data_IF_717999195730
#
_entry.id   IF_717999195730
#
_cell.length_a   1.000
_cell.length_b   1.000
_cell.length_c   1.000
_cell.angle_alpha   90.00
_cell.angle_beta   90.00
_cell.angle_gamma   90.00
#
_symmetry.space_group_name_H-M   'P 1'
#
loop_
_entity.id
_entity.type
_entity.pdbx_description
1 polymer ?
#
# COMPACT_ATOMS: atom_id res chain seq x y z
N UNK A 1 -5.51 -4.39 6.87
CA UNK A 1 -5.06 -5.48 6.02
C UNK A 1 -3.60 -5.62 5.48
N UNK A 2 -3.27 -5.01 4.57
CA UNK A 2 -1.92 -3.99 3.93
C UNK A 2 -0.40 -4.63 4.83
N UNK A 3 -0.56 -3.71 6.13
CA UNK A 3 0.17 -3.55 7.31
C UNK A 3 0.66 -5.31 7.71
N UNK A 4 -0.09 -5.50 8.30
CA UNK A 4 0.03 -7.11 8.79
C UNK A 4 0.35 -8.26 7.55
N UNK A 5 -0.36 -7.80 6.52
CA UNK A 5 0.74 -8.93 5.22
C UNK A 5 1.93 -8.58 5.03
N UNK A 6 2.53 -7.35 4.94
CA UNK A 6 3.78 -7.05 5.42
C UNK A 6 4.60 -7.47 6.33
N UNK A 7 3.88 -7.00 7.24
CA UNK A 7 4.71 -8.14 8.65
C UNK A 7 4.75 -10.01 8.38
N UNK A 8 3.81 -10.52 7.81
CA UNK A 8 3.99 -11.76 7.40
C UNK A 8 5.05 -11.89 6.12
N UNK A 9 4.96 -11.22 5.45
CA UNK A 9 6.12 -11.32 4.52
C UNK A 9 7.24 -10.89 4.75
N UNK A 10 7.87 -10.13 5.82
CA UNK A 10 8.82 -9.39 6.43
C UNK A 10 9.78 -10.68 7.47
N UNK A 11 8.39 -11.47 8.34
CA UNK A 11 8.80 -12.54 9.28
C UNK A 11 8.71 -11.59 10.21
N UNK A 12 8.48 -10.65 10.27
CA UNK A 12 8.60 -9.83 11.93
C UNK A 12 7.50 -8.53 11.71
N UNK A 13 7.28 -7.88 13.12
CA UNK A 13 6.39 -6.42 13.29
C UNK A 13 7.20 -5.46 12.99
N UNK A 14 7.42 -5.01 11.32
CA UNK A 14 7.68 -3.71 11.10
C UNK A 14 6.89 -2.82 10.77
N UNK A 15 5.58 -2.95 10.45
CA UNK A 15 4.43 -1.98 10.33
C UNK A 15 3.71 -2.35 11.40
N UNK A 16 3.18 -0.72 11.72
CA UNK A 16 1.79 -0.80 12.95
C UNK A 16 0.62 -1.61 11.95
N UNK A 17 0.60 -2.38 12.38
CA UNK A 17 -0.99 -3.04 12.33
C UNK A 17 -2.49 -2.82 13.54
N UNK A 18 -2.81 -2.41 12.56
CA UNK A 18 -4.38 -2.17 13.71
C UNK A 18 -5.76 -2.12 13.26
N UNK A 19 -6.22 -2.84 13.81
CA UNK A 19 -7.72 -3.09 13.49
C UNK A 19 -8.45 -2.14 14.04
N UNK A 20 -9.23 -0.77 12.54
CA UNK A 20 -9.74 0.04 12.98
C UNK A 20 -10.72 0.35 11.24
N UNK A 21 -11.82 1.20 11.49
CA UNK A 21 -12.30 1.75 10.52
C UNK A 21 -11.97 2.75 9.41
N UNK A 22 -11.19 3.30 10.21
CA UNK A 22 -10.40 4.03 9.23
C UNK A 22 -9.07 4.04 8.90
N UNK A 23 -8.09 4.27 7.82
CA UNK A 23 -6.83 3.93 7.79
C UNK A 23 -6.13 4.81 8.82
N UNK A 24 -4.94 3.85 9.19
CA UNK A 24 -4.04 4.11 10.50
C UNK A 24 -3.06 4.48 9.88
N UNK A 25 -2.90 4.06 8.48
CA UNK A 25 -1.51 4.33 7.70
C UNK A 25 -1.95 5.36 7.03
N UNK A 26 -1.39 6.55 7.28
CA UNK A 26 -1.69 8.09 6.49
C UNK A 26 0.03 8.34 5.70
N UNK A 27 0.70 7.49 6.03
CA UNK A 27 2.10 8.12 4.91
C UNK A 27 3.09 6.67 4.80
N UNK A 28 3.50 6.31 3.63
CA UNK A 28 4.15 5.19 2.96
C UNK A 28 5.31 4.99 3.98
N UNK A 29 5.55 3.81 3.80
CA UNK A 29 6.40 3.30 4.79
C UNK A 29 7.83 2.12 4.27
N UNK A 30 8.56 1.80 3.97
CA UNK A 30 9.80 1.33 3.38
C UNK A 30 10.73 0.33 4.51
N UNK A 31 10.12 -1.51 4.46
CA UNK A 31 11.22 -2.06 5.28
C UNK A 31 11.50 -3.19 4.82
N UNK A 32 12.54 -3.69 5.03
CA UNK A 32 13.24 -4.66 4.55
C UNK A 32 13.97 -6.36 5.15
N UNK A 33 13.71 -7.03 4.98
CA UNK A 33 14.53 -8.48 4.84
C UNK A 33 15.81 -8.74 4.13
N UNK A 34 16.28 -9.82 3.98
CA UNK A 34 17.25 -10.49 3.49
C UNK A 34 16.91 -10.60 1.88
N UNK A 35 15.43 -11.19 1.59
CA UNK A 35 14.89 -11.32 0.92
C UNK A 35 13.54 -10.59 -0.14
N UNK A 36 13.24 -10.07 0.57
CA UNK A 36 12.09 -9.20 0.12
C UNK A 36 12.39 -7.38 0.36
N UNK A 37 11.87 -6.40 0.13
CA UNK A 37 11.64 -5.11 0.72
C UNK A 37 10.48 -4.71 0.46
N UNK A 38 9.29 -4.42 0.96
CA UNK A 38 8.19 -4.15 1.45
C UNK A 38 8.07 -2.62 1.52
N UNK A 39 6.99 -2.16 0.82
CA UNK A 39 6.27 -0.68 0.84
C UNK A 39 4.94 -0.70 1.37
N UNK A 40 4.31 -0.22 2.79
CA UNK A 40 3.45 -0.58 3.22
C UNK A 40 2.71 0.79 3.02
N UNK A 41 1.58 1.43 2.11
CA UNK A 41 1.30 2.43 1.93
C UNK A 41 0.04 2.88 2.55
N UNK A 42 -0.62 3.96 1.75
CA UNK A 42 -2.42 4.42 3.00
C UNK A 42 -2.97 3.62 2.03
N UNK A 43 -4.18 3.48 2.54
CA UNK A 43 -5.35 2.88 1.94
C UNK A 43 -6.35 3.82 0.69
N UNK A 44 -6.56 2.94 -0.54
CA UNK A 44 -6.92 3.94 -1.34
C UNK A 44 -8.71 4.33 -1.08
N UNK A 45 -8.79 3.44 -0.44
CA UNK A 45 -10.70 2.97 -0.20
C UNK A 45 -11.02 3.89 1.23
N UNK A 46 -10.17 4.13 2.17
CA UNK A 46 -10.47 4.17 3.54
C UNK A 46 -9.74 5.21 3.92
N UNK A 47 -9.93 7.00 3.48
CA UNK A 47 -8.99 8.06 3.52
C UNK A 47 -9.99 8.94 3.34
N UNK A 48 -10.20 10.00 3.99
CA UNK A 48 -10.68 11.49 3.93
C UNK A 48 -10.12 11.87 2.26
N UNK A 49 -9.16 11.37 2.05
CA UNK A 49 -8.39 12.08 0.81
C UNK A 49 -8.28 11.20 -0.05
N UNK A 50 -8.40 12.36 -1.32
CA UNK A 50 -8.97 11.74 -3.10
C UNK A 50 -7.82 11.10 -3.10
N UNK A 51 -8.33 9.68 -3.92
CA UNK A 51 -7.29 8.78 -4.32
C UNK A 51 -6.19 9.06 -5.02
N UNK A 52 -5.96 9.96 -6.26
CA UNK A 52 -5.54 10.41 -6.72
C UNK A 52 -3.76 11.34 -6.00
N UNK A 53 -4.70 11.94 -5.04
CA UNK A 53 -3.72 12.54 -3.96
C UNK A 53 -2.57 11.25 -3.35
N UNK A 54 -3.25 10.45 -2.69
CA UNK A 54 -2.48 9.09 -2.29
C UNK A 54 -1.71 8.61 -3.69
N UNK A 55 -2.11 8.36 -4.72
CA UNK A 55 -1.12 7.46 -5.51
C UNK A 55 0.43 8.61 -5.89
N UNK A 56 0.08 9.75 -5.84
CA UNK A 56 0.93 10.63 -6.25
C UNK A 56 1.84 10.92 -5.33
N UNK A 57 1.50 10.78 -4.14
CA UNK A 57 2.29 10.79 -2.45
C UNK A 57 3.25 9.04 -2.47
N UNK A 58 2.62 8.42 -2.86
CA UNK A 58 3.07 6.66 -2.91
C UNK A 58 4.47 6.83 -3.76
N UNK A 59 3.74 7.37 -5.38
CA UNK A 59 4.69 7.53 -6.22
C UNK A 59 5.92 8.26 -6.25
N UNK A 60 5.75 9.17 -5.59
CA UNK A 60 7.00 10.21 -5.08
C UNK A 60 8.02 9.45 -3.94
N UNK A 61 7.33 8.79 -2.90
CA UNK A 61 7.88 8.13 -2.35
C UNK A 61 8.40 6.97 -2.45
N UNK A 62 8.27 6.73 -3.27
CA UNK A 62 8.81 5.48 -4.07
C UNK A 62 10.28 5.64 -5.14
N UNK A 63 10.12 6.79 -5.88
CA UNK A 63 11.26 7.45 -6.39
C UNK A 63 12.23 8.15 -5.32
N UNK A 64 11.82 8.56 -4.41
CA UNK A 64 12.80 9.08 -3.40
C UNK A 64 13.53 7.91 -2.66
N UNK A 65 12.77 6.81 -2.62
CA UNK A 65 13.61 5.67 -2.00
C UNK A 65 14.22 4.84 -2.44
N UNK A 66 14.86 5.11 -3.39
CA UNK A 66 16.28 4.79 -4.25
C UNK A 66 16.15 3.60 -4.60
N UNK A 67 14.83 2.52 -5.30
CA UNK A 67 14.60 1.33 -5.30
C UNK A 67 13.92 1.30 -7.20
N UNK A 68 15.41 0.94 -7.87
CA UNK A 68 15.62 1.16 -8.98
C UNK A 68 13.89 0.71 -10.23
N UNK A 69 13.31 -0.33 -9.55
CA UNK A 69 11.99 -1.19 -9.90
C UNK A 69 11.23 -1.19 -8.80
N UNK A 70 10.02 -1.05 -8.88
CA UNK A 70 8.88 -2.02 -8.09
C UNK A 70 8.62 -3.19 -9.09
N UNK A 71 8.62 -4.46 -7.87
CA UNK A 71 8.90 -5.62 -8.82
C UNK A 71 7.32 -6.56 -8.82
N UNK A 72 6.53 -5.82 -8.09
CA UNK A 72 5.22 -6.65 -8.13
C UNK A 72 4.49 -4.92 -7.16
N UNK A 73 3.00 -5.65 -7.46
CA UNK A 73 2.01 -4.97 -6.37
C UNK A 73 1.36 -5.81 -5.82
N UNK A 74 1.22 -5.75 -4.63
CA UNK A 74 0.47 -7.10 -3.99
C UNK A 74 -0.99 -5.78 -3.22
N UNK A 75 -2.02 -6.02 -4.25
CA UNK A 75 -3.64 -5.56 -3.46
C UNK A 75 -4.33 -6.73 -2.81
N UNK A 76 -4.68 -6.18 -1.59
CA UNK A 76 -4.55 -6.46 -0.19
C UNK A 76 -6.24 -6.52 -0.53
N UNK A 77 -7.41 -7.41 -0.36
CA UNK A 77 -8.79 -7.29 -0.43
C UNK A 77 -9.03 -8.33 0.71
N UNK A 78 -10.58 -7.29 1.99
CA UNK A 78 -11.16 -8.22 2.86
C UNK A 78 -11.90 -9.74 1.97
N UNK A 79 -11.79 -11.04 2.44
CA UNK A 79 -12.61 -11.95 1.83
C UNK A 79 -14.06 -11.30 1.76
N UNK A 80 -14.44 -10.91 2.82
CA UNK A 80 -15.87 -9.95 3.36
C UNK A 80 -16.69 -9.12 2.73
N UNK A 81 -15.54 -8.32 1.85
CA UNK A 81 -15.32 -7.00 1.23
C UNK A 81 -16.09 -7.23 -0.64
N UNK A 82 -17.09 -6.76 -0.86
CA UNK A 82 -17.00 -7.37 -2.85
C UNK A 82 -16.10 -6.18 -3.32
N UNK A 83 -15.29 -7.10 -4.03
CA UNK A 83 -14.74 -6.01 -5.26
C UNK A 83 -15.41 -4.62 -5.88
N UNK A 84 -15.14 -3.68 -5.72
CA UNK A 84 -16.49 -2.72 -6.00
C UNK A 84 -15.52 -2.03 -7.27
N UNK A 85 -16.42 -1.35 -8.20
CA UNK A 85 -15.79 -0.69 -9.17
C UNK A 85 -14.60 0.17 -8.60
N UNK A 86 -14.74 1.06 -7.53
CA UNK A 86 -13.65 1.86 -7.13
C UNK A 86 -12.60 1.73 -7.14
N UNK A 87 -12.80 0.72 -6.07
CA UNK A 87 -11.37 -0.31 -5.50
C UNK A 87 -10.48 -0.84 -7.32
N UNK A 88 -11.45 -1.27 -8.45
CA UNK A 88 -10.74 -1.40 -9.87
C UNK A 88 -10.13 -0.41 -9.86
N UNK A 89 -10.83 0.94 -9.97
CA UNK A 89 -10.40 1.83 -10.35
C UNK A 89 -9.13 2.74 -9.76
N UNK A 90 -8.88 2.52 -8.03
CA UNK A 90 -8.22 2.89 -7.82
C UNK A 90 -6.70 1.99 -7.94
N UNK A 91 -6.52 0.75 -8.13
CA UNK A 91 -5.86 0.18 -8.32
C UNK A 91 -5.06 0.31 -10.05
N UNK A 92 -6.29 0.59 -10.71
CA UNK A 92 -5.85 0.97 -12.10
C UNK A 92 -4.74 2.58 -12.04
N UNK A 93 -5.62 3.47 -10.96
CA UNK A 93 -4.84 4.77 -10.71
C UNK A 93 -3.48 4.52 -10.53
N UNK A 94 -3.26 3.65 -9.35
CA UNK A 94 -1.98 3.12 -8.66
C UNK A 94 -0.84 2.80 -9.84
N UNK A 95 -1.43 1.62 -10.45
CA UNK A 95 -0.89 0.97 -11.60
C UNK A 95 0.02 2.28 -12.19
N UNK A 96 -0.77 3.00 -12.67
CA UNK A 96 -0.74 4.45 -13.86
C UNK A 96 -0.03 5.22 -13.49
N UNK A 97 0.32 5.34 -11.90
CA UNK A 97 1.06 6.48 -10.97
C UNK A 97 2.91 5.92 -11.26
N UNK A 98 2.88 4.30 -10.66
CA UNK A 98 4.28 3.93 -10.39
C UNK A 98 4.68 3.29 -11.18
N UNK A 99 4.27 2.91 -12.41
CA UNK A 99 4.45 2.68 -13.79
C UNK A 99 5.27 4.01 -14.80
#
# INVERSE_FOLDING_TARGET
>A
GKSETGNTLLGRTAFKAQRAFASVTTECRKEANTDVVCVDTPGLSDTAEDPTTICTRVAEFLRASGHPAVHSILVVVSATERFTPDLTAGVRLMESAIG
#
